data_IF_684367796570
#
_entry.id   IF_684367796570
#
_cell.length_a   1.000
_cell.length_b   1.000
_cell.length_c   1.000
_cell.angle_alpha   90.00
_cell.angle_beta   90.00
_cell.angle_gamma   90.00
#
_symmetry.space_group_name_H-M   'P 1'
#
loop_
_entity.id
_entity.type
_entity.pdbx_description
1 polymer ?
#
# COMPACT_ATOMS: atom_id res chain seq x y z
N UNK A 1 -11.73 5.66 -0.03
CA UNK A 1 -10.59 5.52 -0.11
C UNK A 1 -9.68 4.40 -0.42
N UNK A 2 -9.71 3.74 0.79
CA UNK A 2 -9.34 1.86 0.91
C UNK A 2 -10.02 0.93 0.02
N UNK A 3 -11.38 1.35 -0.44
CA UNK A 3 -11.87 -0.15 -1.29
C UNK A 3 -11.29 0.60 -2.73
N UNK A 4 -10.71 1.89 -3.00
CA UNK A 4 -10.33 2.09 -4.41
C UNK A 4 -8.54 1.45 -4.46
N UNK A 5 -8.15 1.36 -3.57
CA UNK A 5 -6.62 0.88 -3.32
C UNK A 5 -6.29 -0.21 -4.23
N UNK A 6 -7.33 -1.46 -4.11
CA UNK A 6 -7.03 -2.64 -4.66
C UNK A 6 -7.42 -2.72 -6.51
N UNK A 7 -8.27 -1.89 -6.76
CA UNK A 7 -8.35 -1.10 -8.07
C UNK A 7 -7.02 -0.66 -8.69
N UNK A 8 -6.72 0.25 -8.20
CA UNK A 8 -5.20 0.83 -8.92
C UNK A 8 -4.54 0.38 -8.65
N UNK A 9 -3.88 -0.61 -7.25
CA UNK A 9 -2.76 -1.52 -7.24
C UNK A 9 -2.82 -2.94 -8.73
N UNK A 10 -4.01 -3.12 -9.05
CA UNK A 10 -3.86 -4.02 -10.30
C UNK A 10 -3.73 -3.02 -11.20
N UNK A 11 -4.21 -1.80 -11.76
CA UNK A 11 -4.00 -1.15 -12.94
C UNK A 11 -2.56 -1.20 -12.88
N UNK A 12 -1.50 -0.46 -11.40
CA UNK A 12 -0.12 -0.39 -11.56
C UNK A 12 0.38 -1.72 -12.13
N UNK A 13 -0.08 -3.17 -12.15
CA UNK A 13 0.26 -4.15 -12.20
C UNK A 13 0.16 -4.64 -14.16
N UNK A 14 -1.11 -4.32 -13.93
CA UNK A 14 -1.38 -4.08 -15.71
C UNK A 14 -0.95 -3.76 -16.78
N UNK A 15 -0.80 -2.39 -16.14
CA UNK A 15 0.00 -1.42 -17.08
C UNK A 15 0.64 -1.52 -18.05
N UNK A 16 0.78 -1.84 -19.29
CA UNK A 16 1.66 -1.95 -20.19
C UNK A 16 1.80 -0.63 -21.24
N UNK A 17 3.40 -0.50 -21.17
CA UNK A 17 3.73 0.70 -21.80
C UNK A 17 4.66 1.49 -20.35
N UNK A 18 5.43 2.35 -20.96
CA UNK A 18 5.81 3.46 -19.44
C UNK A 18 4.80 4.57 -19.60
N UNK A 19 3.97 5.11 -20.96
CA UNK A 19 2.98 5.90 -20.36
C UNK A 19 2.05 5.84 -19.14
N UNK A 20 1.19 4.57 -19.23
CA UNK A 20 -0.20 3.37 -18.39
C UNK A 20 0.60 3.25 -17.32
N UNK A 21 2.08 3.37 -17.25
CA UNK A 21 2.24 2.93 -16.40
C UNK A 21 2.57 4.21 -14.73
N UNK A 22 3.13 5.04 -15.75
CA UNK A 22 3.05 6.33 -15.09
C UNK A 22 1.92 7.13 -14.57
N UNK A 23 0.81 7.01 -15.58
CA UNK A 23 -0.18 7.47 -15.13
C UNK A 23 -0.91 6.91 -14.18
N UNK A 24 -0.91 5.35 -13.75
CA UNK A 24 -1.41 4.47 -12.98
C UNK A 24 -1.09 4.98 -11.61
N UNK A 25 0.91 5.19 -11.52
CA UNK A 25 1.51 5.57 -10.58
C UNK A 25 0.86 6.88 -9.64
N UNK A 26 0.82 7.86 -10.60
CA UNK A 26 0.11 9.17 -10.38
C UNK A 26 -1.17 9.06 -9.93
N UNK A 27 -2.10 8.47 -10.10
CA UNK A 27 -3.20 8.12 -9.51
C UNK A 27 -2.89 7.58 -7.64
N UNK A 28 -2.57 6.29 -7.92
CA UNK A 28 -1.77 5.98 -6.59
C UNK A 28 -1.18 6.89 -5.50
N UNK A 29 -0.65 7.50 -6.39
CA UNK A 29 0.16 8.58 -5.42
C UNK A 29 -0.42 10.22 -4.81
N UNK A 30 -1.99 10.26 -5.48
CA UNK A 30 -2.62 11.13 -5.21
C UNK A 30 -3.10 10.58 -4.36
N UNK A 31 -4.03 9.23 -4.34
CA UNK A 31 -4.64 8.42 -3.21
C UNK A 31 -3.95 8.38 -2.09
N UNK A 32 -2.24 7.93 -2.13
CA UNK A 32 -1.98 7.94 -0.99
C UNK A 32 -1.49 9.66 -0.22
N UNK A 33 -0.83 10.48 -0.94
CA UNK A 33 -1.43 11.91 -0.17
C UNK A 33 -2.80 12.10 0.25
N UNK A 34 -4.05 11.73 -0.06
CA UNK A 34 -5.32 12.20 0.54
C UNK A 34 -5.37 11.33 1.54
N UNK A 35 -4.70 9.79 1.64
CA UNK A 35 -4.85 9.35 2.89
C UNK A 35 -3.56 9.73 4.18
N UNK A 36 -2.44 10.45 4.09
CA UNK A 36 -1.82 11.53 4.38
C UNK A 36 -2.28 12.48 4.49
N UNK A 37 -3.54 13.14 4.11
CA UNK A 37 -3.81 14.18 4.45
C UNK A 37 -4.98 13.82 5.77
N UNK A 38 -5.63 12.44 5.05
CA UNK A 38 -6.80 12.12 6.15
C UNK A 38 -6.23 11.67 7.40
N UNK A 39 -4.55 11.12 7.73
CA UNK A 39 -4.01 10.47 9.02
C UNK A 39 -3.87 11.74 9.69
N UNK A 40 -3.43 12.91 9.17
CA UNK A 40 -3.12 13.94 9.99
C UNK A 40 -4.26 14.63 10.62
N UNK A 41 -5.27 14.67 9.98
CA UNK A 41 -6.35 15.33 10.38
C UNK A 41 -6.85 14.70 11.39
N UNK A 42 -7.16 13.19 11.56
CA UNK A 42 -7.94 12.33 12.02
C UNK A 42 -6.84 11.65 13.38
N UNK A 43 -5.40 11.26 12.97
CA UNK A 43 -4.77 10.89 14.13
C UNK A 43 -4.33 11.44 14.80
N UNK A 44 -5.03 13.11 15.09
CA UNK A 44 -4.80 14.44 16.27
C UNK A 44 -2.78 14.11 16.68
N UNK A 45 -2.10 13.39 15.95
CA UNK A 45 -1.06 13.50 16.30
C UNK A 45 -0.40 12.36 16.82
N UNK A 46 -1.18 11.29 16.75
CA UNK A 46 -0.94 9.92 17.43
C UNK A 46 -0.07 9.29 16.15
N UNK A 47 0.01 7.76 16.77
CA UNK A 47 0.78 6.73 16.05
C UNK A 47 0.00 6.04 14.86
N UNK A 48 -1.36 6.13 15.19
CA UNK A 48 -2.31 5.09 14.61
C UNK A 48 -3.51 6.00 14.18
N UNK A 49 -4.32 5.44 12.98
CA UNK A 49 -5.91 5.74 13.36
C UNK A 49 -6.89 5.69 14.05
N UNK A 50 -6.49 4.81 15.29
CA UNK A 50 -7.38 4.38 16.37
C UNK A 50 -6.74 5.44 17.71
N UNK A 51 -5.71 6.12 17.48
CA UNK A 51 -4.94 7.17 18.19
C UNK A 51 -3.79 6.29 18.96
N UNK A 52 -3.57 5.68 20.19
CA UNK A 52 -2.78 5.22 20.50
C UNK A 52 -2.67 4.00 20.13
N UNK A 53 -3.91 3.36 19.69
CA UNK A 53 -3.49 1.53 19.32
C UNK A 53 -4.05 1.32 18.01
N UNK A 54 -3.85 0.41 17.44
CA UNK A 54 -4.76 -0.11 16.64
C UNK A 54 -5.89 0.18 16.46
N UNK A 55 -6.15 0.56 15.40
CA UNK A 55 -7.91 0.96 15.11
C UNK A 55 -8.22 0.09 13.75
N UNK A 56 -9.74 0.36 13.52
CA UNK A 56 -10.24 -0.44 12.16
C UNK A 56 -9.78 0.40 10.81
N UNK A 57 -9.09 1.43 10.71
CA UNK A 57 -8.81 1.86 9.73
C UNK A 57 -7.23 1.77 9.64
N UNK A 58 -6.98 1.09 10.84
CA UNK A 58 -4.91 0.70 10.67
C UNK A 58 -5.32 -0.41 10.16
N UNK A 59 -6.40 -1.89 10.10
CA UNK A 59 -6.24 -2.95 10.44
C UNK A 59 -6.46 -3.11 8.56
N UNK A 60 -7.72 -2.24 8.57
CA UNK A 60 -8.12 -1.79 7.05
C UNK A 60 -7.01 -1.73 5.51
N UNK A 61 -6.18 -0.92 6.30
CA UNK A 61 -5.63 -0.14 5.10
C UNK A 61 -3.86 -1.19 5.61
N UNK A 62 -3.53 -1.63 6.31
CA UNK A 62 -2.82 -2.38 6.64
C UNK A 62 -2.55 -3.89 6.27
N UNK A 63 -4.06 -4.52 6.11
CA UNK A 63 -4.08 -5.55 5.41
C UNK A 63 -3.05 -5.14 4.06
N UNK A 64 -3.33 -4.38 3.27
CA UNK A 64 -3.05 -3.97 1.44
C UNK A 64 -1.89 -4.09 1.65
N UNK A 65 -0.98 -3.25 3.12
CA UNK A 65 0.89 -2.86 3.01
C UNK A 65 1.43 -4.06 2.62
N UNK A 66 0.92 -5.12 2.74
CA UNK A 66 2.37 -6.19 1.85
C UNK A 66 1.85 -6.39 0.74
N UNK A 67 1.03 -6.37 0.04
CA UNK A 67 0.40 -5.74 -1.04
C UNK A 67 1.15 -4.61 -1.69
N UNK A 68 1.22 -3.50 -1.21
CA UNK A 68 1.93 -2.32 -1.87
C UNK A 68 3.43 -2.18 -1.81
N UNK A 69 4.00 -2.85 -1.07
CA UNK A 69 5.56 -2.90 -0.68
C UNK A 69 5.55 -4.28 -2.07
N UNK A 70 4.48 -5.51 -2.45
CA UNK A 70 4.83 -6.20 -3.25
C UNK A 70 4.71 -5.27 -4.80
N UNK A 71 3.99 -4.37 -4.95
CA UNK A 71 3.75 -3.51 -6.24
C UNK A 71 4.95 -2.85 -5.94
N UNK A 72 5.43 -2.24 -5.05
CA UNK A 72 6.43 -1.09 -5.37
C UNK A 72 7.55 -2.26 -5.51
N UNK A 73 8.08 -3.27 -5.15
CA UNK A 73 9.04 -4.37 -5.65
C UNK A 73 8.97 -4.70 -7.35
N UNK A 74 7.35 -4.80 -7.27
CA UNK A 74 7.28 -5.43 -8.84
C UNK A 74 7.42 -4.58 -9.74
N UNK A 75 7.28 -2.64 -9.53
CA UNK A 75 7.52 -1.65 -10.35
C UNK A 75 8.39 -1.07 -10.44
N UNK A 76 9.13 -1.26 -9.48
CA UNK A 76 10.42 -0.36 -8.90
C UNK A 76 10.27 0.99 -8.98
N UNK A 77 9.14 1.62 -8.08
CA UNK A 77 8.38 2.95 -7.78
C UNK A 77 8.13 2.50 -6.21
N UNK A 78 8.16 3.76 -5.66
CA UNK A 78 7.92 4.01 -4.40
C UNK A 78 6.46 4.62 -4.39
N UNK A 79 5.48 4.04 -3.37
CA UNK A 79 4.71 4.66 -3.31
C UNK A 79 4.01 5.18 -1.86
N UNK A 80 4.68 4.25 -0.57
CA UNK A 80 4.93 5.01 0.55
C UNK A 80 5.99 6.01 0.45
N UNK A 81 6.49 7.17 0.29
CA UNK A 81 7.64 7.78 0.52
C UNK A 81 7.62 8.55 1.53
N UNK A 82 8.44 8.50 2.47
CA UNK A 82 9.31 9.60 3.25
C UNK A 82 9.27 10.86 3.05
N UNK A 83 9.16 11.36 1.85
CA UNK A 83 9.08 12.57 1.64
C UNK A 83 7.51 13.37 1.62
N UNK A 84 7.18 12.62 0.86
CA UNK A 84 5.48 12.67 0.71
C UNK A 84 4.79 12.25 1.13
N UNK A 85 4.90 11.44 2.08
CA UNK A 85 4.20 10.51 2.93
C UNK A 85 4.89 10.49 4.07
N UNK A 86 5.54 11.55 4.92
CA UNK A 86 5.78 10.94 6.19
C UNK A 86 5.24 10.04 7.36
N UNK A 87 4.05 10.23 7.87
CA UNK A 87 3.38 10.09 8.73
C UNK A 87 2.38 8.34 8.18
N UNK A 88 2.36 8.31 7.02
CA UNK A 88 2.24 7.25 6.78
C UNK A 88 3.48 6.17 6.91
N UNK A 89 4.33 6.65 6.26
CA UNK A 89 5.68 6.32 6.41
C UNK A 89 5.98 5.50 7.30
N UNK A 90 5.74 6.54 8.73
CA UNK A 90 6.30 6.00 10.31
C UNK A 90 4.84 5.03 10.77
N UNK A 91 4.02 5.36 9.97
CA UNK A 91 2.68 4.29 10.42
C UNK A 91 2.89 2.90 10.29
N UNK A 92 3.71 2.61 8.55
CA UNK A 92 3.78 1.25 7.94
C UNK A 92 4.56 0.68 9.11
N UNK A 93 5.89 1.05 9.35
CA UNK A 93 7.02 0.99 10.11
C UNK A 93 6.20 0.38 11.66
N UNK A 94 5.67 1.33 12.50
CA UNK A 94 5.23 1.04 13.56
C UNK A 94 4.07 0.04 13.57
N UNK A 95 3.12 -0.20 12.43
CA UNK A 95 2.01 -1.28 12.20
C UNK A 95 2.58 -2.77 11.72
N UNK A 96 3.36 -2.84 11.19
CA UNK A 96 4.57 -3.48 10.63
C UNK A 96 4.99 -4.56 11.96
N UNK A 97 5.81 -3.55 12.91
CA UNK A 97 6.54 -3.93 14.10
C UNK A 97 5.43 -4.24 15.45
N UNK A 98 4.11 -3.85 15.51
CA UNK A 98 3.33 -4.13 16.38
C UNK A 98 2.92 -5.79 16.72
N UNK A 99 3.24 -6.30 17.61
CA UNK A 99 3.19 -7.55 18.95
C UNK A 99 2.10 -8.56 17.73
N UNK A 100 0.82 -7.36 17.54
CA UNK A 100 -0.18 -8.43 17.07
C UNK A 100 -0.52 -8.61 15.43
N UNK A 101 0.89 -7.99 14.80
CA UNK A 101 0.69 -7.76 13.33
C UNK A 101 1.65 -8.72 12.76
N UNK A 102 2.96 -8.46 13.42
CA UNK A 102 4.24 -8.74 12.73
C UNK A 102 4.40 -10.30 12.49
N UNK A 103 3.89 -11.42 13.09
CA UNK A 103 3.96 -12.58 12.76
C UNK A 103 2.78 -12.91 11.68
N UNK A 104 1.77 -12.22 11.46
CA UNK A 104 0.83 -12.56 10.97
C UNK A 104 0.73 -11.86 9.09
N UNK A 105 1.57 -11.29 8.88
CA UNK A 105 1.93 -10.50 7.65
C UNK A 105 2.60 -11.39 6.82
N UNK A 106 1.99 -11.53 5.71
CA UNK A 106 2.56 -12.54 4.49
C UNK A 106 4.15 -11.92 4.32
N UNK A 107 4.80 -12.52 3.93
CA UNK A 107 6.22 -12.40 3.08
C UNK A 107 6.28 -11.33 1.72
N UNK A 108 7.05 -10.23 1.37
CA UNK A 108 6.59 -9.42 0.23
C UNK A 108 6.95 -10.21 -0.93
N UNK A 109 7.56 -11.28 -0.80
CA UNK A 109 8.48 -12.53 -2.07
C UNK A 109 7.31 -13.45 -2.32
N UNK A 110 6.45 -13.58 -1.28
CA UNK A 110 5.52 -14.63 -1.71
C UNK A 110 4.11 -13.88 -2.35
N UNK A 111 4.11 -12.57 -2.00
CA UNK A 111 3.26 -11.84 -2.49
C UNK A 111 3.16 -11.47 -3.86
N UNK A 112 4.29 -11.77 -4.21
CA UNK A 112 5.18 -10.92 -5.85
C UNK A 112 5.03 -12.57 -6.74
N UNK A 113 5.28 -13.85 -5.62
CA UNK A 113 4.71 -14.95 -6.84
C UNK A 113 3.75 -14.87 -7.15
N UNK A 114 2.61 -14.96 -5.82
CA UNK A 114 1.29 -14.78 -6.30
C UNK A 114 1.06 -14.04 -7.50
N UNK A 115 1.24 -12.85 -7.11
CA UNK A 115 1.05 -11.82 -8.66
C UNK A 115 1.52 -11.86 -9.51
N UNK A 116 2.73 -12.44 -9.87
CA UNK A 116 3.10 -13.31 -11.07
C UNK A 116 2.62 -14.61 -11.43
N UNK A 117 1.78 -15.63 -10.71
CA UNK A 117 1.51 -16.44 -11.30
C UNK A 117 -0.21 -15.92 -11.86
N UNK A 118 -0.85 -14.97 -11.27
CA UNK A 118 -2.12 -14.42 -11.80
C UNK A 118 -1.99 -13.75 -13.24
N UNK A 119 -0.73 -12.90 -13.06
CA UNK A 119 -0.30 -12.25 -14.55
C UNK A 119 -0.34 -13.11 -15.56
N UNK A 120 0.39 -14.22 -15.26
CA UNK A 120 1.01 -14.97 -16.26
C UNK A 120 -0.51 -15.85 -17.25
N UNK A 121 -1.33 -16.37 -15.68
CA UNK A 121 -2.72 -17.07 -16.37
C UNK A 121 -3.93 -15.59 -17.45
N UNK A 122 -3.44 -14.89 -16.50
CA UNK A 122 -4.42 -13.47 -17.43
C UNK A 122 -3.72 -13.21 -18.75
N UNK A 123 -2.58 -13.62 -18.74
CA UNK A 123 -1.58 -13.27 -20.47
C UNK A 123 -1.94 -14.92 -21.08
N UNK A 124 -2.57 -15.94 -20.90
CA UNK A 124 -2.94 -16.77 -21.20
C UNK A 124 -4.68 -17.27 -21.68
N UNK A 125 -5.33 -16.36 -21.66
CA UNK A 125 -6.57 -16.38 -21.94
C UNK A 125 -6.72 -15.27 -22.69
#
# INVERSE_FOLDING_TARGET
MIAQLWPTLKAIRSAEGEEAKAAALEQVMEAMMLLEDAFIKSGKGKDFFGGDTIGYLDIALGSFLRWLRATEKMGDVKVLDETKTPRLFGWAERFSSNVAVKDVLPEVEKLVEIAKFFAAKAKAQ
#
